data_IF_684385130716
#
_entry.id   IF_684385130716
#
_cell.length_a   1.000
_cell.length_b   1.000
_cell.length_c   1.000
_cell.angle_alpha   90.00
_cell.angle_beta   90.00
_cell.angle_gamma   90.00
#
_symmetry.space_group_name_H-M   'P 1'
#
loop_
_entity.id
_entity.type
_entity.pdbx_description
1 polymer ?
#
# COMPACT_ATOMS: atom_id res chain seq x y z
N UNK A 1 6.62 -46.08 13.17
CA UNK A 1 6.35 -44.56 13.78
C UNK A 1 6.60 -43.42 12.51
N UNK A 2 5.47 -42.68 12.22
CA UNK A 2 5.45 -42.07 11.16
C UNK A 2 6.34 -40.11 11.43
N UNK A 3 7.37 -40.35 11.16
CA UNK A 3 7.67 -38.87 10.71
C UNK A 3 6.20 -37.96 10.35
N UNK A 4 6.06 -37.38 11.26
CA UNK A 4 4.71 -36.07 11.11
C UNK A 4 5.65 -34.77 10.51
N UNK A 5 6.29 -34.41 9.46
CA UNK A 5 6.92 -33.50 8.69
C UNK A 5 6.59 -32.20 9.31
N UNK A 6 7.27 -31.70 9.86
CA UNK A 6 6.64 -30.43 10.55
C UNK A 6 6.72 -29.24 9.11
N UNK A 7 5.52 -29.22 8.70
CA UNK A 7 5.40 -27.62 7.77
C UNK A 7 6.28 -26.89 8.19
N UNK A 8 7.00 -25.86 7.48
CA UNK A 8 7.77 -24.33 7.68
C UNK A 8 6.46 -23.55 7.79
N UNK A 9 6.26 -23.14 8.66
CA UNK A 9 5.45 -21.70 8.84
C UNK A 9 5.42 -20.99 7.68
N UNK A 10 4.33 -20.94 7.25
CA UNK A 10 4.54 -20.09 5.68
C UNK A 10 5.06 -18.65 6.21
N UNK A 11 5.84 -17.39 5.29
CA UNK A 11 6.57 -16.09 5.65
C UNK A 11 5.32 -15.57 6.40
N UNK A 12 4.45 -15.58 5.80
CA UNK A 12 3.84 -14.53 7.09
C UNK A 12 3.21 -14.60 8.30
N UNK A 13 2.98 -16.23 8.48
CA UNK A 13 3.25 -17.11 9.77
C UNK A 13 4.08 -16.56 10.93
N UNK A 14 5.52 -16.78 10.14
CA UNK A 14 6.90 -16.30 10.71
C UNK A 14 7.21 -15.40 10.94
N UNK A 15 6.45 -14.05 10.16
CA UNK A 15 6.66 -12.34 10.23
C UNK A 15 6.20 -12.04 11.70
N UNK A 16 4.79 -12.62 11.84
CA UNK A 16 3.89 -12.47 13.28
C UNK A 16 4.00 -12.35 14.38
N UNK A 17 4.97 -14.00 14.32
CA UNK A 17 5.88 -14.64 15.57
C UNK A 17 6.44 -12.81 16.22
N UNK A 18 7.62 -12.25 15.36
CA UNK A 18 7.69 -11.05 16.01
C UNK A 18 6.91 -10.25 16.53
N UNK A 19 6.71 -9.91 17.71
CA UNK A 19 5.51 -8.89 17.92
C UNK A 19 5.89 -7.51 17.94
N UNK A 20 6.96 -7.18 16.91
CA UNK A 20 7.45 -5.68 16.46
C UNK A 20 6.31 -5.81 15.13
N UNK A 21 5.98 -6.37 14.20
CA UNK A 21 5.24 -7.15 13.52
C UNK A 21 3.90 -7.35 13.50
N UNK A 22 3.80 -7.86 14.69
CA UNK A 22 2.28 -7.97 14.89
C UNK A 22 1.62 -7.45 15.75
N UNK A 23 2.18 -6.03 16.25
CA UNK A 23 1.81 -5.32 16.96
C UNK A 23 1.62 -3.54 15.77
N UNK A 24 2.50 -3.71 14.66
CA UNK A 24 2.50 -3.01 13.29
C UNK A 24 1.05 -2.24 13.27
N UNK A 25 0.76 -0.97 13.57
CA UNK A 25 -0.13 -0.36 13.45
C UNK A 25 -0.42 0.56 11.95
N UNK A 26 0.92 0.62 11.15
CA UNK A 26 0.86 0.72 9.80
C UNK A 26 0.71 -0.31 8.97
N UNK A 27 0.83 -0.80 7.57
CA UNK A 27 1.43 -1.82 6.64
C UNK A 27 1.04 -1.01 5.40
N UNK A 28 2.11 -0.93 4.78
CA UNK A 28 1.98 -0.85 3.64
C UNK A 28 2.63 -2.22 2.98
N UNK A 29 1.97 -2.71 1.84
CA UNK A 29 1.81 -3.76 0.85
C UNK A 29 2.05 -3.38 -0.49
N UNK A 30 3.30 -3.37 -0.74
CA UNK A 30 4.02 -3.62 -2.17
C UNK A 30 4.65 -4.96 -2.80
N UNK A 31 3.99 -5.68 -3.08
CA UNK A 31 4.05 -7.16 -3.33
C UNK A 31 3.58 -7.47 -5.17
N UNK A 32 4.27 -8.36 -5.96
CA UNK A 32 3.63 -8.89 -7.06
C UNK A 32 4.42 -8.57 -8.13
N UNK A 33 5.79 -7.61 -7.50
CA UNK A 33 6.54 -7.57 -9.33
C UNK A 33 7.46 -9.30 -9.75
N UNK A 34 7.10 -9.96 -8.90
CA UNK A 34 7.49 -10.83 -9.45
C UNK A 34 6.70 -12.03 -10.04
N UNK A 35 5.38 -11.81 -9.76
CA UNK A 35 4.17 -12.88 -10.40
C UNK A 35 3.89 -13.12 -11.56
N UNK A 36 4.20 -11.78 -12.50
CA UNK A 36 4.90 -12.19 -14.31
C UNK A 36 5.60 -13.00 -14.38
N UNK A 37 6.59 -13.63 -13.62
CA UNK A 37 7.58 -14.55 -14.32
C UNK A 37 8.08 -15.44 -13.22
N UNK A 38 6.27 -15.65 -12.57
CA UNK A 38 5.93 -17.11 -12.17
C UNK A 38 5.65 -18.28 -13.29
N UNK A 39 6.84 -19.36 -13.41
CA UNK A 39 5.74 -20.08 -14.67
C UNK A 39 5.45 -21.06 -13.82
N UNK A 40 5.49 -21.47 -12.83
CA UNK A 40 4.62 -22.79 -12.53
C UNK A 40 4.39 -22.65 -10.79
N UNK A 41 2.98 -22.56 -10.37
CA UNK A 41 2.14 -22.19 -11.11
C UNK A 41 2.26 -20.86 -11.53
N UNK A 42 1.73 -20.75 -12.91
CA UNK A 42 1.39 -19.07 -13.55
C UNK A 42 1.13 -18.42 -12.84
N UNK A 43 1.26 -17.26 -12.31
CA UNK A 43 0.02 -15.98 -11.55
C UNK A 43 -0.38 -15.25 -12.51
N UNK A 44 -1.69 -15.14 -12.72
CA UNK A 44 -2.57 -14.23 -13.62
C UNK A 44 -2.62 -13.35 -12.70
N UNK A 45 -2.92 -11.92 -13.67
CA UNK A 45 -3.05 -10.60 -12.74
C UNK A 45 -4.53 -10.64 -11.87
N UNK A 46 -5.42 -11.44 -11.95
CA UNK A 46 -6.78 -11.64 -10.91
C UNK A 46 -6.28 -12.59 -10.14
N UNK A 47 -5.31 -13.59 -10.13
CA UNK A 47 -4.43 -14.48 -8.62
C UNK A 47 -4.04 -13.08 -7.94
N UNK A 48 -2.93 -12.46 -8.73
CA UNK A 48 -2.15 -11.47 -7.99
C UNK A 48 -3.12 -10.63 -7.16
N UNK A 49 -4.09 -10.10 -7.63
CA UNK A 49 -5.11 -8.76 -6.77
C UNK A 49 -5.71 -9.91 -5.56
N UNK A 50 -6.60 -10.94 -6.19
CA UNK A 50 -7.11 -11.66 -5.09
C UNK A 50 -5.58 -12.55 -3.63
N UNK A 51 -4.43 -12.64 -4.17
CA UNK A 51 -3.55 -12.92 -3.46
C UNK A 51 -3.06 -11.65 -2.27
N UNK A 52 -3.55 -10.54 -2.93
CA UNK A 52 -3.35 -9.45 -1.93
C UNK A 52 -4.36 -8.78 -1.43
N UNK A 53 -5.56 -9.50 -1.51
CA UNK A 53 -6.52 -9.09 -0.94
C UNK A 53 -6.59 -9.91 0.24
N UNK A 54 -6.35 -11.70 -0.13
CA UNK A 54 -6.51 -12.09 1.00
C UNK A 54 -5.03 -11.94 2.13
N UNK A 55 -4.36 -11.24 1.52
CA UNK A 55 -2.85 -10.83 2.02
C UNK A 55 -3.27 -9.28 3.26
N UNK A 56 -4.20 -8.56 2.84
CA UNK A 56 -4.75 -7.46 3.62
C UNK A 56 -5.21 -7.98 4.36
N UNK A 57 -6.17 -8.73 4.28
CA UNK A 57 -7.38 -9.57 4.90
C UNK A 57 -7.03 -10.39 5.92
N UNK A 58 -5.48 -11.15 5.90
CA UNK A 58 -4.90 -11.51 7.26
C UNK A 58 -4.24 -10.70 8.06
N UNK A 59 -3.41 -10.28 7.42
CA UNK A 59 -2.63 -8.60 8.03
C UNK A 59 -3.81 -7.80 8.99
N UNK A 60 -5.50 -7.42 8.67
CA UNK A 60 -5.93 -6.89 9.35
C UNK A 60 -6.64 -7.41 10.47
N UNK A 61 -6.91 -9.08 10.28
CA UNK A 61 -7.17 -9.84 11.50
C UNK A 61 -6.02 -10.23 12.40
N UNK A 62 -5.02 -9.86 12.13
CA UNK A 62 -3.64 -10.15 13.04
C UNK A 62 -3.56 -9.47 14.15
N UNK A 63 -3.07 -9.30 15.74
CA UNK A 63 -2.98 -8.44 16.39
C UNK A 63 -4.41 -8.02 17.28
N UNK A 64 -4.01 -6.94 17.47
CA UNK A 64 -5.41 -6.14 18.74
C UNK A 64 -5.21 -4.94 17.87
N UNK A 65 -4.58 -4.74 16.90
CA UNK A 65 -4.36 -3.17 17.02
C UNK A 65 -5.55 -2.72 15.41
N UNK A 66 -5.81 -1.48 15.82
CA UNK A 66 -6.44 -1.15 14.81
C UNK A 66 -5.59 -0.70 13.41
N UNK A 67 -5.23 -1.77 12.42
CA UNK A 67 -4.50 -1.32 11.66
C UNK A 67 -4.87 -0.72 10.26
N UNK A 68 -4.07 0.19 9.50
CA UNK A 68 -4.40 0.84 8.53
C UNK A 68 -3.44 -0.12 7.19
N UNK A 69 -3.89 -0.62 6.52
CA UNK A 69 -3.08 -0.80 5.44
C UNK A 69 -3.23 -0.40 4.12
N UNK A 70 -2.18 0.11 3.96
CA UNK A 70 -1.55 0.87 2.22
C UNK A 70 -1.50 -0.72 1.30
N UNK A 71 -1.82 -0.49 0.11
CA UNK A 71 -1.84 -1.39 -1.13
C UNK A 71 -1.31 -0.39 -1.90
N UNK A 72 0.01 -0.61 -2.65
CA UNK A 72 0.42 0.26 -3.59
C UNK A 72 0.40 -0.89 -5.08
N UNK A 73 0.29 -0.59 -5.79
CA UNK A 73 0.12 -0.37 -7.40
C UNK A 73 2.03 -1.55 -7.62
N UNK A 74 1.73 -2.26 -8.39
CA UNK A 74 3.56 -2.70 -8.67
C UNK A 74 4.70 -1.95 -9.31
N UNK A 75 5.86 -2.00 -9.13
CA UNK A 75 6.66 -1.32 -10.31
C UNK A 75 6.54 -1.38 -11.55
N UNK A 76 6.48 -0.95 -13.15
CA UNK A 76 6.63 -1.02 -14.08
C UNK A 76 8.27 -1.04 -15.02
N UNK A 77 8.88 -0.29 -14.07
CA UNK A 77 10.04 -0.18 -14.62
C UNK A 77 11.20 -1.17 -14.83
N UNK A 78 11.85 -0.83 -16.13
CA UNK A 78 12.32 -2.22 -16.69
C UNK A 78 11.57 -3.32 -16.96
N UNK A 79 10.55 -3.57 -16.94
CA UNK A 79 9.61 -3.94 -17.89
C UNK A 79 9.90 -4.37 -19.56
N UNK A 80 10.17 -3.33 -20.40
CA UNK A 80 10.41 -3.38 -21.53
C UNK A 80 11.74 -3.86 -21.45
N UNK A 81 12.40 -3.93 -20.66
CA UNK A 81 13.91 -4.69 -20.76
C UNK A 81 13.26 -6.20 -20.57
N UNK A 82 12.76 -6.45 -19.56
CA UNK A 82 12.76 -8.27 -19.21
C UNK A 82 11.24 -9.18 -19.72
N UNK A 83 10.48 -8.26 -20.15
CA UNK A 83 9.39 -9.22 -20.12
C UNK A 83 8.93 -9.18 -21.80
N UNK A 84 8.10 -9.96 -22.11
CA UNK A 84 7.14 -9.66 -23.51
C UNK A 84 6.25 -8.48 -23.39
N UNK A 85 6.02 -8.50 -24.61
CA UNK A 85 4.70 -7.41 -24.82
C UNK A 85 3.26 -7.87 -23.90
N UNK A 86 2.98 -8.98 -24.34
CA UNK A 86 1.99 -9.58 -22.94
C UNK A 86 2.16 -10.08 -21.42
N UNK A 87 3.51 -9.80 -21.22
CA UNK A 87 3.71 -10.24 -19.76
C UNK A 87 3.80 -8.76 -19.41
N UNK A 88 3.68 -7.40 -19.91
CA UNK A 88 4.06 -5.86 -19.88
C UNK A 88 2.45 -5.46 -19.79
N UNK A 89 1.69 -5.74 -20.84
CA UNK A 89 0.20 -5.88 -20.83
C UNK A 89 -0.45 -6.61 -19.64
N UNK A 90 -0.02 -7.58 -18.87
CA UNK A 90 -0.74 -8.35 -17.64
C UNK A 90 -0.32 -7.53 -16.15
N UNK A 91 0.92 -6.80 -16.68
CA UNK A 91 1.39 -5.72 -15.69
C UNK A 91 0.33 -4.81 -15.33
N UNK A 92 0.09 -4.18 -16.22
CA UNK A 92 -0.55 -3.10 -16.67
C UNK A 92 -2.34 -3.67 -15.79
N UNK A 93 -2.61 -4.60 -16.10
CA UNK A 93 -4.16 -5.24 -15.69
C UNK A 93 -3.76 -5.43 -14.28
N UNK A 94 -2.54 -6.11 -13.82
CA UNK A 94 -2.66 -6.46 -12.52
C UNK A 94 -2.39 -4.61 -11.52
N UNK A 95 -1.71 -3.74 -12.45
CA UNK A 95 -2.42 -2.15 -11.21
C UNK A 95 -3.49 -1.58 -12.01
N UNK A 96 -4.23 -2.10 -12.70
CA UNK A 96 -5.60 -1.51 -13.27
C UNK A 96 -6.79 -2.27 -11.88
N UNK A 97 -6.34 -3.65 -12.01
CA UNK A 97 -6.82 -4.49 -10.85
C UNK A 97 -7.36 -3.73 -9.50
N UNK A 98 -5.89 -3.61 -9.03
CA UNK A 98 -5.28 -3.22 -7.92
C UNK A 98 -6.12 -1.63 -7.92
N UNK A 99 -5.89 -1.04 -8.38
CA UNK A 99 -6.66 0.54 -8.23
C UNK A 99 -8.41 0.29 -8.37
N UNK A 100 -8.84 -0.37 -9.20
CA UNK A 100 -10.19 -1.00 -9.10
C UNK A 100 -10.58 -1.45 -7.33
N UNK A 101 -9.51 -2.33 -6.60
CA UNK A 101 -9.89 -2.83 -5.86
C UNK A 101 -10.09 -1.66 -4.78
N UNK A 102 -9.00 -0.72 -4.71
CA UNK A 102 -8.73 0.29 -3.92
C UNK A 102 -10.02 1.69 -3.76
N UNK A 103 -10.40 1.60 -4.96
CA UNK A 103 -12.19 2.19 -5.60
C UNK A 103 -12.91 1.76 -4.75
N UNK A 104 -12.96 0.11 -4.58
CA UNK A 104 -14.42 -0.71 -3.90
C UNK A 104 -14.94 -0.10 -2.74
N UNK A 105 -15.80 1.53 -3.34
CA UNK A 105 -16.71 2.01 -2.35
C UNK A 105 -17.52 0.93 -0.93
N UNK A 106 -17.39 1.24 -0.21
CA UNK A 106 -18.38 1.33 1.08
C UNK A 106 -19.66 1.46 0.30
N UNK A 107 -20.95 1.57 0.11
CA UNK A 107 -21.96 2.15 -0.08
C UNK A 107 -22.40 3.00 1.62
N UNK A 108 -22.45 4.44 0.88
CA UNK A 108 -22.39 5.48 2.30
C UNK A 108 -23.24 5.10 3.17
N UNK A 109 -22.14 5.06 3.99
CA UNK A 109 -22.60 5.95 5.54
C UNK A 109 -22.40 7.51 5.13
N UNK A 110 -23.66 8.18 5.39
CA UNK A 110 -23.68 9.95 4.72
C UNK A 110 -22.28 10.39 5.83
N UNK A 111 -21.46 10.58 5.49
CA UNK A 111 -20.17 11.40 6.67
C UNK A 111 -20.65 12.83 6.46
N UNK A 112 -21.53 13.12 7.45
CA UNK A 112 -21.66 14.27 7.59
C UNK A 112 -20.74 15.74 7.89
N UNK A 113 -19.76 16.00 6.90
CA UNK A 113 -19.13 16.46 6.83
C UNK A 113 -19.22 17.93 7.93
N UNK A 114 -18.90 17.78 8.63
CA UNK A 114 -18.28 18.75 10.10
C UNK A 114 -17.30 19.53 9.60
N UNK A 115 -17.00 20.58 8.41
CA UNK A 115 -16.22 21.88 8.32
C UNK A 115 -15.48 22.27 9.28
N UNK A 116 -14.49 21.71 10.15
CA UNK A 116 -13.36 22.77 10.75
C UNK A 116 -13.28 23.91 10.09
N UNK A 117 -13.84 25.21 9.83
CA UNK A 117 -13.61 26.30 9.48
C UNK A 117 -12.16 27.06 10.67
N UNK A 118 -10.98 26.25 10.81
CA UNK A 118 -9.82 27.26 11.17
C UNK A 118 -9.95 28.61 10.91
N UNK A 119 -10.59 29.95 11.20
CA UNK A 119 -10.29 30.99 10.75
C UNK A 119 -8.96 31.76 11.15
N UNK A 120 -8.02 31.55 10.18
CA UNK A 120 -6.73 32.18 10.10
C UNK A 120 -6.88 33.75 9.68
N UNK A 121 -7.14 34.61 10.54
CA UNK A 121 -7.47 35.73 10.40
C UNK A 121 -7.19 36.86 8.94
N UNK A 122 -8.31 37.29 8.41
CA UNK A 122 -7.91 38.34 7.23
C UNK A 122 -6.80 38.86 6.41
N UNK A 123 -6.16 37.74 5.61
CA UNK A 123 -5.34 37.92 4.70
C UNK A 123 -5.91 36.91 3.33
N UNK A 124 -6.50 37.84 2.59
CA UNK A 124 -6.66 37.37 1.06
C UNK A 124 -6.87 35.99 0.17
N UNK A 125 -8.16 35.59 1.00
CA UNK A 125 -8.95 34.99 -0.40
C UNK A 125 -8.81 33.84 -1.06
N UNK A 126 -7.59 33.29 -0.70
CA UNK A 126 -7.60 31.90 -1.19
C UNK A 126 -7.62 30.49 -0.17
N UNK A 127 -8.72 30.18 0.32
CA UNK A 127 -9.16 29.22 0.82
C UNK A 127 -8.69 27.48 -0.02
N UNK A 128 -7.77 27.05 -0.07
CA UNK A 128 -7.37 26.02 -1.09
C UNK A 128 -7.93 24.60 0.47
N UNK A 129 -8.99 24.50 0.68
CA UNK A 129 -8.61 23.16 0.82
C UNK A 129 -8.38 21.97 0.36
N UNK A 130 -7.21 21.65 0.34
CA UNK A 130 -6.63 20.70 -0.39
C UNK A 130 -6.98 19.19 0.66
N UNK A 131 -8.36 18.66 0.84
CA UNK A 131 -8.46 17.85 1.20
C UNK A 131 -8.57 16.28 0.50
N UNK A 132 -7.16 15.78 0.23
CA UNK A 132 -7.02 14.42 -0.18
C UNK A 132 -7.09 13.27 1.22
N UNK A 133 -9.15 13.03 0.85
CA UNK A 133 -9.64 12.10 1.48
C UNK A 133 -9.37 11.02 0.79
N UNK A 134 -8.30 10.09 1.12
CA UNK A 134 -7.94 8.66 1.02
C UNK A 134 -9.25 7.45 1.53
N UNK A 135 -10.39 7.40 1.09
CA UNK A 135 -11.17 7.13 1.55
C UNK A 135 -10.62 5.17 1.60
N UNK A 136 -11.18 4.46 2.52
CA UNK A 136 -10.92 2.82 2.21
C UNK A 136 -11.63 2.07 1.81
N UNK A 137 -11.36 1.40 1.13
CA UNK A 137 -12.62 0.84 0.44
C UNK A 137 -13.37 -0.10 1.32
N UNK A 138 -14.26 -1.28 0.57
CA UNK A 138 -14.76 -2.46 1.98
C UNK A 138 -14.36 -3.04 2.56
N UNK A 139 -12.57 -3.53 2.41
CA UNK A 139 -12.09 -4.68 3.37
C UNK A 139 -11.14 -3.21 4.09
N UNK A 140 -11.92 -1.76 4.27
CA UNK A 140 -10.55 -1.11 4.91
C UNK A 140 -9.18 -1.01 4.71
N UNK A 141 -8.99 -1.16 3.49
CA UNK A 141 -7.67 -0.85 2.83
C UNK A 141 -7.81 0.74 2.14
N UNK A 142 -6.55 1.30 1.98
CA UNK A 142 -6.52 2.42 1.52
C UNK A 142 -5.08 2.50 0.37
N UNK A 143 -5.18 3.03 -0.60
CA UNK A 143 -4.65 3.28 -1.65
C UNK A 143 -3.49 3.88 -1.05
N UNK A 144 -2.19 3.37 -1.70
CA UNK A 144 -0.67 3.40 -1.45
C UNK A 144 -0.12 4.00 -2.54
N UNK A 145 0.74 4.44 -2.61
CA UNK A 145 1.47 5.07 -3.60
C UNK A 145 1.37 4.27 -5.10
N UNK A 146 1.37 5.13 -5.70
CA UNK A 146 1.45 4.58 -7.12
C UNK A 146 2.82 4.85 -7.89
N UNK A 147 3.32 4.09 -7.92
CA UNK A 147 4.80 3.36 -8.37
C UNK A 147 5.28 3.13 -9.61
N UNK A 148 3.89 2.56 -10.38
CA UNK A 148 3.76 2.58 -11.90
C UNK A 148 4.03 3.55 -13.07
N UNK A 149 4.68 3.32 -13.50
CA UNK A 149 5.18 4.63 -15.02
C UNK A 149 4.01 5.02 -15.53
N UNK A 150 2.94 4.32 -15.64
CA UNK A 150 1.55 4.65 -16.27
C UNK A 150 0.95 5.31 -15.31
N UNK A 151 0.70 5.38 -14.06
CA UNK A 151 0.18 6.25 -13.36
C UNK A 151 1.34 7.33 -12.12
N UNK A 152 2.33 7.12 -12.71
CA UNK A 152 3.66 8.13 -12.06
C UNK A 152 4.62 8.44 -13.05
N UNK A 153 4.28 9.31 -13.73
CA UNK A 153 5.43 9.87 -13.82
C UNK A 153 7.05 10.23 -14.03
N UNK A 154 6.82 10.35 -12.36
CA UNK A 154 8.49 10.77 -11.98
C UNK A 154 9.14 9.44 -11.14
N UNK A 155 8.27 8.47 -11.34
CA UNK A 155 9.11 6.49 -11.77
C UNK A 155 9.57 6.81 -13.11
N UNK A 156 9.79 7.56 -13.70
CA UNK A 156 10.22 7.28 -15.40
C UNK A 156 11.73 7.30 -14.97
N UNK A 157 12.44 7.96 -14.18
CA UNK A 157 13.72 8.45 -13.79
C UNK A 157 14.70 7.45 -13.78
N UNK A 158 15.05 7.21 -14.60
CA UNK A 158 16.86 6.38 -14.80
C UNK A 158 17.53 6.18 -13.41
N UNK A 159 17.73 7.32 -12.27
CA UNK A 159 18.51 6.88 -11.29
C UNK A 159 18.00 6.77 -10.23
N UNK A 160 16.81 6.71 -10.05
CA UNK A 160 15.67 5.84 -9.01
C UNK A 160 15.91 4.52 -8.96
N UNK A 161 17.14 4.10 -10.20
CA UNK A 161 16.87 2.51 -10.49
C UNK A 161 18.43 2.03 -10.33
N UNK A 162 18.30 1.20 -10.04
CA UNK A 162 20.03 -0.11 -10.04
C UNK A 162 20.11 -0.03 -11.65
N UNK A 163 21.31 -0.87 -11.85
CA UNK A 163 22.23 -0.83 -13.22
C UNK A 163 20.44 -2.20 -14.18
N UNK A 164 20.10 -2.79 -13.42
CA UNK A 164 19.19 -3.47 -13.47
C UNK A 164 17.80 -2.62 -13.74
N UNK A 165 17.56 -1.84 -13.66
CA UNK A 165 16.54 -0.65 -14.05
C UNK A 165 15.10 -1.53 -13.42
N UNK A 166 15.19 -2.50 -12.55
CA UNK A 166 13.87 -2.91 -11.55
C UNK A 166 14.18 -2.31 -10.18
N UNK A 167 15.05 -2.92 -9.52
CA UNK A 167 15.33 -2.66 -8.27
C UNK A 167 15.76 -0.77 -7.75
N UNK A 168 15.23 -0.46 -6.86
CA UNK A 168 15.33 1.00 -6.81
C UNK A 168 17.29 0.81 -5.98
N UNK A 169 17.43 1.79 -6.57
CA UNK A 169 18.88 2.75 -6.06
C UNK A 169 18.72 3.10 -4.66
N UNK A 170 19.86 3.49 -3.83
CA UNK A 170 19.70 4.55 -2.72
C UNK A 170 18.84 6.01 -2.89
N UNK A 171 18.94 6.59 -4.18
CA UNK A 171 18.15 7.78 -4.22
C UNK A 171 16.78 7.25 -4.91
N UNK A 172 16.45 6.16 -5.09
CA UNK A 172 15.03 5.51 -5.56
C UNK A 172 14.30 5.62 -3.94
N UNK A 173 15.02 4.23 -3.39
CA UNK A 173 14.54 4.45 -1.95
C UNK A 173 14.25 5.38 -1.08
N UNK A 174 15.23 6.53 -1.05
CA UNK A 174 14.81 7.63 -0.76
C UNK A 174 14.21 8.36 -1.26
N UNK A 175 13.59 8.88 -2.82
CA UNK A 175 12.25 9.42 -3.16
C UNK A 175 11.11 8.45 -2.15
N UNK A 176 11.13 6.89 -2.73
CA UNK A 176 9.89 6.37 -2.00
C UNK A 176 9.63 6.84 -0.59
N UNK A 177 10.35 7.05 0.53
CA UNK A 177 10.22 7.22 1.47
C UNK A 177 9.82 8.69 1.67
N UNK A 178 10.33 9.32 0.89
CA UNK A 178 9.94 11.00 1.07
C UNK A 178 8.17 11.00 0.63
N UNK A 179 7.84 10.07 -0.77
CA UNK A 179 6.66 10.39 -1.18
C UNK A 179 5.28 9.68 0.08
N UNK A 180 6.29 8.47 0.39
CA UNK A 180 5.31 7.73 1.69
C UNK A 180 4.37 8.78 2.36
N UNK A 181 5.75 9.64 3.15
CA UNK A 181 5.47 10.11 4.45
C UNK A 181 3.94 10.82 4.25
N UNK A 182 3.64 11.58 3.33
CA UNK A 182 2.58 12.43 3.49
C UNK A 182 1.07 11.55 3.17
N UNK A 183 1.55 10.63 2.42
CA UNK A 183 0.21 9.30 2.47
C UNK A 183 0.19 8.89 3.93
N UNK A 184 0.57 8.21 4.53
CA UNK A 184 0.72 7.75 5.83
C UNK A 184 0.46 8.76 7.12
N UNK A 185 1.34 10.09 6.39
CA UNK A 185 1.02 10.85 7.91
C UNK A 185 -0.09 10.73 8.69
N UNK A 186 -0.62 11.58 8.08
CA UNK A 186 -2.42 11.77 8.79
C UNK A 186 -2.77 10.49 9.54
N UNK A 187 -2.43 9.28 9.28
CA UNK A 187 -2.34 7.98 10.41
C UNK A 187 -1.75 7.65 11.08
N UNK A 188 -0.40 8.63 10.91
CA UNK A 188 0.60 8.42 11.87
C UNK A 188 -0.07 9.60 13.43
N UNK A 189 -0.11 10.54 12.68
CA UNK A 189 -0.50 11.74 13.85
C UNK A 189 -1.53 11.00 14.35
N UNK A 190 -2.84 10.81 14.08
CA UNK A 190 -4.17 9.98 14.79
C UNK A 190 -3.44 9.42 15.80
N UNK A 191 -2.58 8.40 15.62
CA UNK A 191 -1.85 7.27 16.46
C UNK A 191 -1.24 8.40 17.52
N UNK A 192 -0.46 8.95 17.41
CA UNK A 192 0.15 9.45 18.21
C UNK A 192 -0.81 10.39 18.93
N UNK A 193 -1.43 10.80 18.56
CA UNK A 193 -2.85 11.32 19.42
C UNK A 193 -3.76 10.81 20.33
N UNK A 194 -3.65 9.38 19.59
CA UNK A 194 -4.76 8.52 20.65
C UNK A 194 -3.72 8.21 21.55
N UNK A 195 -2.35 7.89 21.76
CA UNK A 195 -1.68 7.64 22.59
C UNK A 195 -1.82 8.73 23.64
N UNK A 196 -1.25 9.89 23.38
CA UNK A 196 -1.32 11.03 24.42
C UNK A 196 -3.19 11.00 24.89
N UNK A 197 -3.88 10.46 24.53
CA UNK A 197 -5.24 10.74 24.75
C UNK A 197 -5.28 9.39 26.17
N UNK A 198 -4.43 8.06 25.76
CA UNK A 198 -4.32 7.31 26.59
C UNK A 198 -3.69 7.54 27.84
N UNK A 199 -2.06 8.62 28.00
CA UNK A 199 -1.58 8.63 28.53
C UNK A 199 -2.14 9.69 29.72
N UNK A 200 -3.42 10.77 29.00
CA UNK A 200 -3.58 11.34 29.81
C UNK A 200 -5.07 11.16 30.44
N UNK A 201 -5.48 9.96 30.40
CA UNK A 201 -6.68 9.37 30.54
C UNK A 201 -7.95 10.07 30.37
N UNK A 202 -7.91 10.42 29.22
CA UNK A 202 -9.22 10.60 28.05
C UNK A 202 -9.74 9.43 27.08
#
# INVERSE_FOLDING_TARGET
MQWKRMEKPALLTKLFQDPKYLKAEIVIVMLGSNDVLRKDPSITPQETVRNLELICQAMKRTGKEKKSIYLCTIPTAGDDTYLSEEQMADNLTRNQLIEAYCDKYVPMVQWTYKRLEVDLGKTAGLTRSISFLFSRNSDGVLPGLKVDLAGNFEMKRRNLYWQDGRHFSSIGYAKMAKDWVPIVRPDMVKREFSLFRSDLGL
#
